data_IF_401662191599
#
_entry.id   IF_401662191599
#
_cell.length_a   1.000
_cell.length_b   1.000
_cell.length_c   1.000
_cell.angle_alpha   90.00
_cell.angle_beta   90.00
_cell.angle_gamma   90.00
#
_symmetry.space_group_name_H-M   'P 1'
#
loop_
_entity.id
_entity.type
_entity.pdbx_description
1 polymer ?
#
# COMPACT_ATOMS: atom_id res chain seq x y z
N UNK A 1 23.21 -40.29 -64.11
CA UNK A 1 23.72 -39.48 -63.01
C UNK A 1 21.97 -38.64 -62.35
N UNK A 2 22.00 -39.36 -61.12
CA UNK A 2 20.86 -38.84 -60.61
C UNK A 2 20.71 -38.10 -58.87
N UNK A 3 20.89 -36.99 -59.23
CA UNK A 3 21.15 -36.10 -58.42
C UNK A 3 19.91 -36.14 -56.84
N UNK A 4 20.47 -36.77 -55.48
CA UNK A 4 19.81 -36.94 -54.84
C UNK A 4 19.26 -35.54 -53.76
N UNK A 5 18.02 -35.13 -54.00
CA UNK A 5 17.96 -33.67 -53.52
C UNK A 5 18.26 -34.14 -51.92
N UNK A 6 18.67 -32.83 -51.00
CA UNK A 6 18.81 -33.33 -49.70
C UNK A 6 18.07 -32.57 -49.10
N UNK A 7 16.70 -33.17 -48.09
CA UNK A 7 15.65 -32.95 -47.66
C UNK A 7 15.92 -32.77 -45.64
N UNK A 8 16.81 -32.89 -45.36
CA UNK A 8 17.15 -32.68 -44.28
C UNK A 8 17.36 -31.67 -43.63
N UNK A 9 17.96 -30.46 -43.79
CA UNK A 9 18.04 -29.22 -43.03
C UNK A 9 17.27 -28.10 -43.04
N UNK A 10 15.16 -28.69 -43.30
CA UNK A 10 14.27 -27.54 -42.93
C UNK A 10 14.13 -27.79 -41.67
N UNK A 11 13.73 -29.24 -41.46
CA UNK A 11 12.77 -29.69 -39.81
C UNK A 11 13.73 -28.87 -38.62
N UNK A 12 14.78 -29.30 -38.66
CA UNK A 12 15.82 -28.95 -37.90
C UNK A 12 16.02 -27.15 -37.00
N UNK A 13 15.59 -26.50 -38.45
CA UNK A 13 15.11 -25.00 -38.30
C UNK A 13 13.59 -24.72 -37.43
N UNK A 14 13.07 -25.15 -38.00
CA UNK A 14 11.54 -24.99 -37.41
C UNK A 14 11.46 -25.73 -35.68
N UNK A 15 12.20 -26.93 -35.42
CA UNK A 15 11.82 -26.94 -33.79
C UNK A 15 12.87 -26.35 -33.68
N UNK A 16 13.81 -25.54 -33.10
CA UNK A 16 14.76 -24.33 -32.53
C UNK A 16 13.77 -23.48 -32.64
N UNK A 17 12.68 -23.04 -33.42
CA UNK A 17 11.90 -21.94 -33.50
C UNK A 17 11.13 -21.32 -32.31
N UNK A 18 10.42 -23.03 -32.30
CA UNK A 18 9.29 -23.38 -31.56
C UNK A 18 9.68 -23.37 -30.17
N UNK A 19 11.07 -23.68 -30.08
CA UNK A 19 11.33 -24.07 -28.65
C UNK A 19 12.17 -22.77 -27.82
N UNK A 20 12.53 -21.87 -29.02
CA UNK A 20 12.98 -20.29 -28.31
C UNK A 20 11.91 -19.95 -28.22
N UNK A 21 10.68 -19.80 -28.71
CA UNK A 21 9.01 -19.62 -28.29
C UNK A 21 8.31 -19.82 -26.90
N UNK A 22 8.84 -21.21 -26.50
CA UNK A 22 8.23 -21.16 -25.12
C UNK A 22 8.71 -21.36 -23.96
N UNK A 23 10.27 -20.83 -24.48
CA UNK A 23 10.98 -20.17 -23.23
C UNK A 23 10.85 -18.63 -23.00
N UNK A 24 9.88 -17.63 -23.78
CA UNK A 24 8.87 -16.50 -24.25
C UNK A 24 8.09 -16.26 -23.39
N UNK A 25 7.34 -17.62 -23.24
CA UNK A 25 5.94 -17.24 -22.27
C UNK A 25 6.39 -17.30 -20.69
N UNK A 26 6.67 -15.76 -20.68
CA UNK A 26 6.19 -14.97 -20.11
C UNK A 26 6.29 -15.49 -18.34
N UNK A 27 7.61 -15.27 -17.80
CA UNK A 27 7.22 -14.54 -16.12
C UNK A 27 5.95 -13.65 -16.26
N UNK A 28 4.79 -13.95 -16.72
CA UNK A 28 4.02 -13.04 -15.99
C UNK A 28 4.01 -12.88 -14.62
N UNK A 29 4.75 -12.38 -14.46
CA UNK A 29 5.19 -11.64 -12.82
C UNK A 29 3.79 -11.15 -12.51
N UNK A 30 2.96 -11.78 -11.64
CA UNK A 30 1.43 -11.61 -11.16
C UNK A 30 1.78 -10.47 -10.43
N UNK A 31 1.80 -9.49 -10.69
CA UNK A 31 2.19 -8.29 -9.39
C UNK A 31 0.25 -8.52 -8.25
N UNK A 32 0.90 -9.56 -7.69
CA UNK A 32 0.33 -9.94 -6.73
C UNK A 32 -0.09 -8.23 -5.99
N UNK A 33 -1.09 -7.70 -5.95
CA UNK A 33 -1.02 -6.48 -5.06
C UNK A 33 -0.74 -6.47 -3.54
N UNK A 34 0.32 -5.86 -3.35
CA UNK A 34 1.06 -5.97 -2.13
C UNK A 34 0.24 -5.48 -1.05
N UNK A 35 -0.89 -6.68 -0.60
CA UNK A 35 -2.13 -6.56 0.35
C UNK A 35 -1.08 -7.14 1.69
N UNK A 36 -1.68 -6.17 2.93
CA UNK A 36 -0.92 -7.38 4.05
C UNK A 36 -1.38 -8.34 4.38
N UNK A 37 -0.33 -8.86 4.79
CA UNK A 37 -1.10 -10.98 4.59
C UNK A 37 -1.83 -10.69 5.70
N UNK A 38 -2.63 -11.70 5.71
CA UNK A 38 -3.67 -11.59 6.10
C UNK A 38 -4.04 -12.07 7.69
N UNK A 39 -4.47 -11.57 8.67
CA UNK A 39 -3.81 -11.73 9.99
C UNK A 39 -4.48 -13.24 10.28
N UNK A 40 -3.67 -13.65 11.72
CA UNK A 40 -4.20 -15.04 11.96
C UNK A 40 -4.94 -14.36 13.27
N UNK A 41 -5.90 -15.57 13.84
CA UNK A 41 -6.40 -15.43 15.01
C UNK A 41 -5.79 -15.67 15.82
N UNK A 42 -5.62 -14.90 17.00
CA UNK A 42 -4.58 -15.02 18.06
C UNK A 42 -5.08 -16.24 18.76
N UNK A 43 -4.22 -17.34 19.12
CA UNK A 43 -4.42 -17.84 20.26
C UNK A 43 -4.62 -17.26 21.66
N UNK A 44 -5.20 -18.14 22.40
CA UNK A 44 -5.20 -17.48 24.09
C UNK A 44 -4.31 -16.94 24.55
N UNK A 45 -4.10 -16.08 25.46
CA UNK A 45 -3.06 -15.18 25.65
C UNK A 45 -3.29 -13.73 26.27
N UNK A 46 -2.08 -13.23 26.56
CA UNK A 46 -2.26 -11.43 27.07
C UNK A 46 -1.11 -10.55 26.23
N UNK A 47 -1.54 -9.66 26.66
CA UNK A 47 -0.75 -8.10 26.58
C UNK A 47 0.30 -8.04 27.70
N UNK A 48 1.55 -8.17 27.38
CA UNK A 48 2.49 -7.91 28.55
C UNK A 48 3.82 -7.10 28.36
N UNK A 49 3.45 -5.68 29.22
CA UNK A 49 4.54 -5.00 29.35
C UNK A 49 5.84 -5.68 29.14
N UNK A 50 7.05 -4.91 28.28
CA UNK A 50 8.40 -5.90 27.97
C UNK A 50 9.27 -4.43 28.16
N UNK A 51 9.69 -3.64 29.52
CA UNK A 51 10.30 -2.44 28.89
C UNK A 51 9.22 -1.37 28.83
N UNK A 52 9.49 -0.79 27.94
CA UNK A 52 8.90 0.47 27.18
C UNK A 52 8.18 -0.25 26.00
N UNK A 53 8.30 -1.34 25.70
CA UNK A 53 7.28 -2.61 24.54
C UNK A 53 6.82 -3.36 25.38
N UNK A 54 5.16 -3.32 24.22
CA UNK A 54 3.84 -4.64 24.20
C UNK A 54 4.32 -5.59 23.85
N UNK A 55 4.45 -6.93 24.31
CA UNK A 55 4.27 -7.90 23.88
C UNK A 55 3.43 -8.92 24.08
N UNK A 56 2.71 -9.85 23.17
CA UNK A 56 1.43 -10.73 23.15
C UNK A 56 1.86 -11.88 23.59
N UNK A 57 1.81 -12.43 24.89
CA UNK A 57 2.01 -13.67 25.39
C UNK A 57 1.15 -14.66 25.19
N UNK A 58 1.33 -15.80 24.71
CA UNK A 58 0.51 -17.21 24.56
C UNK A 58 0.69 -17.53 26.16
N UNK A 59 -0.65 -18.61 26.47
CA UNK A 59 -0.43 -19.36 27.35
C UNK A 59 0.49 -20.50 28.01
N UNK A 60 1.16 -20.89 26.76
CA UNK A 60 1.96 -21.51 26.95
C UNK A 60 3.26 -21.19 27.04
N UNK A 61 3.30 -20.04 27.42
CA UNK A 61 4.28 -18.72 27.91
C UNK A 61 5.31 -18.13 26.52
N UNK A 62 4.78 -18.62 25.31
CA UNK A 62 5.75 -18.40 24.06
C UNK A 62 5.16 -17.10 23.56
N UNK A 63 5.71 -15.92 23.01
CA UNK A 63 5.37 -14.86 22.46
C UNK A 63 5.46 -14.52 21.15
N UNK A 64 4.32 -13.86 20.56
CA UNK A 64 3.71 -13.36 19.32
C UNK A 64 5.20 -12.50 18.46
N UNK A 65 5.54 -13.37 17.59
CA UNK A 65 6.78 -12.53 16.79
C UNK A 65 6.65 -12.46 15.17
N UNK A 66 7.12 -11.69 14.44
CA UNK A 66 7.25 -11.60 13.16
C UNK A 66 5.68 -11.64 12.30
N UNK A 67 4.73 -11.85 13.27
CA UNK A 67 2.97 -12.10 12.55
C UNK A 67 2.67 -10.91 12.87
N UNK A 68 1.07 -10.65 11.95
CA UNK A 68 -0.19 -10.08 12.18
C UNK A 68 -0.90 -11.16 12.53
N UNK A 69 -1.56 -10.67 13.83
CA UNK A 69 -2.50 -11.16 14.50
C UNK A 69 -3.65 -9.93 15.19
N UNK A 70 -4.75 -10.79 15.15
CA UNK A 70 -6.06 -10.55 15.05
C UNK A 70 -6.40 -10.92 16.65
N UNK A 71 -6.85 -9.77 17.08
CA UNK A 71 -7.18 -9.44 18.87
C UNK A 71 -8.29 -8.51 19.03
N UNK A 72 -9.35 -9.67 20.04
CA UNK A 72 -10.73 -8.72 19.95
C UNK A 72 -10.89 -7.43 18.78
N UNK A 73 -10.89 -8.19 17.38
CA UNK A 73 -11.57 -7.44 16.59
C UNK A 73 -10.40 -6.30 15.51
N UNK A 74 -9.06 -6.21 16.47
CA UNK A 74 -8.66 -5.31 15.92
C UNK A 74 -7.03 -6.09 15.33
N UNK A 75 -6.32 -5.69 14.45
CA UNK A 75 -5.36 -6.01 14.01
C UNK A 75 -4.17 -5.62 14.58
N UNK A 76 -2.79 -6.27 15.04
CA UNK A 76 -1.95 -6.07 15.47
C UNK A 76 -0.93 -6.34 14.74
N UNK A 77 0.39 -5.74 14.79
CA UNK A 77 1.93 -6.73 14.18
C UNK A 77 2.80 -6.84 15.69
N UNK A 78 3.61 -7.70 15.37
CA UNK A 78 4.35 -8.14 16.57
C UNK A 78 5.98 -8.62 15.56
N UNK A 79 6.79 -7.72 15.81
CA UNK A 79 8.03 -7.61 14.86
C UNK A 79 8.84 -8.48 15.45
N UNK A 80 9.94 -8.91 14.90
CA UNK A 80 10.99 -10.10 15.11
C UNK A 80 11.43 -9.83 16.31
N UNK A 81 11.41 -9.31 17.54
CA UNK A 81 11.58 -9.20 19.08
C UNK A 81 10.37 -9.68 19.20
N UNK A 82 9.15 -9.46 18.77
CA UNK A 82 8.02 -9.64 19.91
C UNK A 82 7.26 -8.30 20.03
N UNK A 83 8.25 -7.14 19.64
CA UNK A 83 7.59 -6.21 20.00
C UNK A 83 5.92 -5.30 19.08
N UNK A 84 4.93 -5.02 20.10
CA UNK A 84 3.98 -4.65 18.98
C UNK A 84 4.70 -2.93 18.33
N UNK A 85 4.17 -3.14 17.20
CA UNK A 85 4.09 -2.11 16.22
C UNK A 85 3.04 -1.07 16.91
N UNK A 86 3.43 0.37 17.03
CA UNK A 86 2.26 1.54 16.43
C UNK A 86 3.01 2.69 15.81
N UNK A 87 2.67 3.58 15.67
CA UNK A 87 3.06 4.55 14.63
C UNK A 87 2.78 4.58 12.72
N UNK A 88 3.92 4.77 12.18
CA UNK A 88 3.43 4.61 10.56
C UNK A 88 4.75 3.49 10.47
N UNK A 89 4.36 2.45 9.78
CA UNK A 89 5.57 1.37 8.93
C UNK A 89 4.91 1.07 7.84
N UNK A 90 6.33 1.08 6.85
CA UNK A 90 6.33 0.43 5.83
C UNK A 90 6.04 -0.97 5.72
N UNK A 91 5.43 -1.68 4.37
CA UNK A 91 5.45 -2.61 4.36
C UNK A 91 5.18 -3.06 2.88
N UNK A 92 5.84 -3.64 2.22
CA UNK A 92 6.16 -3.62 1.20
C UNK A 92 5.52 -2.78 0.22
N UNK A 93 6.41 -1.52 0.65
CA UNK A 93 6.46 -0.32 -0.28
C UNK A 93 5.40 0.58 0.24
N UNK A 94 4.47 0.09 0.76
CA UNK A 94 3.16 0.78 1.49
C UNK A 94 3.19 1.58 2.93
N UNK A 95 3.09 2.42 3.28
CA UNK A 95 2.67 2.71 4.59
C UNK A 95 1.49 2.45 5.42
N UNK A 96 1.49 2.40 6.42
CA UNK A 96 0.15 1.83 7.52
C UNK A 96 0.80 2.22 8.91
N UNK A 97 -0.67 2.80 9.49
CA UNK A 97 -0.50 3.25 10.62
C UNK A 97 -0.80 2.48 11.37
N UNK A 98 -0.87 2.03 12.67
CA UNK A 98 -0.68 1.05 13.70
C UNK A 98 -1.26 2.15 14.88
N UNK A 99 -1.67 3.10 14.83
CA UNK A 99 -2.16 4.20 15.97
C UNK A 99 -1.25 4.68 17.22
N UNK A 100 -1.45 5.37 17.68
CA UNK A 100 -0.70 5.76 18.73
C UNK A 100 0.04 4.76 19.75
N UNK A 101 1.07 4.86 20.62
CA UNK A 101 1.45 3.90 21.68
C UNK A 101 0.77 3.14 21.98
N UNK A 102 -0.39 3.85 22.92
CA UNK A 102 -1.45 3.17 23.67
C UNK A 102 -2.23 2.11 22.98
N UNK A 103 -2.58 2.42 21.63
CA UNK A 103 -3.59 1.71 20.72
C UNK A 103 -2.60 0.41 19.79
N UNK A 104 -1.84 0.83 19.46
CA UNK A 104 -0.68 -0.17 18.70
C UNK A 104 -1.56 -1.32 17.83
N UNK A 105 -2.90 -0.68 17.23
CA UNK A 105 -3.34 -1.50 16.30
C UNK A 105 -3.71 -1.04 14.74
N UNK A 106 -3.12 -1.33 14.04
CA UNK A 106 -3.51 -0.91 12.27
C UNK A 106 -5.20 -0.38 12.13
N UNK A 107 -4.98 1.01 12.14
CA UNK A 107 -6.03 2.21 11.68
C UNK A 107 -6.12 1.50 10.01
N UNK A 108 -7.68 1.54 10.10
CA UNK A 108 -8.32 1.54 8.59
C UNK A 108 -9.14 2.58 8.30
N UNK A 109 -9.47 3.06 7.26
CA UNK A 109 -10.32 4.34 6.60
C UNK A 109 -10.92 5.14 7.63
N UNK A 110 -9.45 5.69 8.01
CA UNK A 110 -9.66 6.97 8.69
C UNK A 110 -8.21 8.16 8.49
N UNK A 111 -9.23 9.21 9.03
CA UNK A 111 -8.13 10.33 8.79
C UNK A 111 -7.33 10.43 10.16
N UNK A 112 -6.33 11.05 9.40
CA UNK A 112 -4.80 10.27 10.94
C UNK A 112 -4.54 12.06 11.18
N UNK A 113 -4.23 12.59 12.05
CA UNK A 113 -3.74 13.59 12.18
C UNK A 113 -2.56 12.94 13.02
N UNK A 114 -1.16 13.58 11.98
CA UNK A 114 0.35 13.07 13.06
C UNK A 114 1.42 14.02 12.62
N UNK A 115 2.08 14.65 13.91
CA UNK A 115 2.76 15.75 13.41
C UNK A 115 2.42 17.56 13.07
N UNK A 116 1.05 17.69 12.79
CA UNK A 116 0.86 19.09 12.65
C UNK A 116 0.20 17.98 11.32
N UNK A 117 0.16 16.96 10.27
CA UNK A 117 -0.16 17.32 9.10
C UNK A 117 -1.13 15.92 9.14
N UNK A 118 -2.39 16.24 7.92
CA UNK A 118 -3.28 15.15 8.21
C UNK A 118 -2.93 14.03 6.99
N UNK A 119 -3.41 12.84 6.86
CA UNK A 119 -3.40 11.48 6.35
C UNK A 119 -4.29 10.80 5.94
N UNK A 120 -4.45 10.61 4.86
CA UNK A 120 -6.04 9.36 5.26
C UNK A 120 -5.42 7.71 5.32
N UNK A 121 -5.78 7.18 5.48
CA UNK A 121 -5.80 5.58 5.47
C UNK A 121 -6.88 4.69 5.13
N UNK A 122 -6.56 4.39 4.20
CA UNK A 122 -7.95 3.25 2.84
C UNK A 122 -8.42 2.51 3.99
N UNK A 123 -9.25 1.34 2.91
CA UNK A 123 -10.10 0.17 3.48
C UNK A 123 -9.09 -1.32 3.98
N UNK A 124 -7.81 -1.05 3.23
CA UNK A 124 -7.07 -1.80 3.87
C UNK A 124 -6.33 -1.46 4.36
N UNK A 125 -5.79 -0.03 5.12
CA UNK A 125 -5.12 0.37 6.10
C UNK A 125 -4.07 1.07 5.31
N UNK A 126 -3.74 0.99 4.06
CA UNK A 126 -2.45 1.24 3.12
C UNK A 126 -2.88 2.96 3.29
N UNK A 127 -1.70 3.83 3.49
CA UNK A 127 -1.84 5.24 3.24
C UNK A 127 -2.24 5.69 1.65
N UNK A 128 -3.47 6.95 1.81
CA UNK A 128 -3.26 7.06 0.31
C UNK A 128 -2.84 8.34 -0.04
N UNK A 129 -2.50 8.07 -1.60
CA UNK A 129 -1.87 9.40 -2.63
C UNK A 129 -2.61 9.76 -3.61
N UNK A 130 -2.55 10.77 -4.07
CA UNK A 130 -3.31 11.31 -4.93
C UNK A 130 -4.75 11.65 -4.77
N UNK A 131 -5.35 11.73 -5.71
CA UNK A 131 -7.23 11.92 -5.47
C UNK A 131 -7.86 10.35 -4.21
N UNK A 132 -8.86 11.42 -3.71
CA UNK A 132 -9.52 10.80 -2.69
C UNK A 132 -10.68 11.27 -2.71
N UNK A 133 -12.38 10.87 -3.27
CA UNK A 133 -13.28 11.26 -2.92
C UNK A 133 -13.55 10.17 -1.72
N UNK A 134 -14.67 11.51 -0.69
CA UNK A 134 -14.77 10.22 0.94
C UNK A 134 -16.33 10.25 0.30
N UNK A 135 -17.32 9.79 1.49
CA UNK A 135 -18.58 8.91 0.79
C UNK A 135 -19.64 10.36 0.97
N UNK A 136 -19.56 11.41 1.47
CA UNK A 136 -20.26 12.60 0.99
C UNK A 136 -19.98 13.62 -0.60
N UNK A 137 -19.00 12.76 -1.13
CA UNK A 137 -18.66 13.49 -2.46
C UNK A 137 -17.81 14.34 -2.47
N UNK A 138 -16.96 14.44 -1.03
CA UNK A 138 -15.87 15.82 -1.22
C UNK A 138 -14.46 14.84 -1.63
N UNK A 139 -13.71 15.59 -2.78
CA UNK A 139 -12.70 15.76 -2.95
C UNK A 139 -11.27 15.81 -2.32
N UNK A 140 -10.49 14.90 -2.01
CA UNK A 140 -9.16 15.70 -1.40
C UNK A 140 -7.89 15.35 -2.48
N UNK A 141 -6.67 16.00 -2.03
CA UNK A 141 -5.60 15.52 -2.38
C UNK A 141 -4.57 15.38 -1.41
N UNK A 142 -3.81 13.60 -1.68
CA UNK A 142 -2.62 13.91 -0.85
C UNK A 142 -1.39 13.86 -1.54
N UNK A 143 -0.35 14.10 -0.98
CA UNK A 143 0.97 14.55 -1.59
C UNK A 143 1.40 12.92 -1.89
N UNK A 144 2.47 12.74 -2.84
CA UNK A 144 2.99 12.10 -3.07
C UNK A 144 3.90 10.88 -1.40
N UNK A 145 3.69 11.89 -0.67
CA UNK A 145 4.62 11.65 0.72
C UNK A 145 3.18 11.32 1.45
N UNK A 146 2.07 10.95 1.58
CA UNK A 146 0.35 11.06 2.27
C UNK A 146 0.06 12.14 2.89
N UNK A 147 0.56 13.56 2.52
CA UNK A 147 0.36 14.75 3.51
C UNK A 147 -0.99 15.01 2.80
N UNK A 148 -2.32 15.53 3.07
CA UNK A 148 -3.19 16.35 2.52
C UNK A 148 -2.88 17.49 1.79
N UNK A 149 -2.88 17.70 0.81
CA UNK A 149 -2.61 19.44 0.24
C UNK A 149 -4.15 20.43 0.81
N UNK A 150 -3.66 21.11 1.45
CA UNK A 150 -4.34 22.14 1.91
C UNK A 150 -4.02 23.90 1.51
N UNK A 151 -4.69 24.90 0.91
CA UNK A 151 -4.54 26.17 1.04
C UNK A 151 -3.77 26.01 -0.42
N UNK A 152 -4.41 26.32 -1.86
CA UNK A 152 -3.29 26.39 -2.94
C UNK A 152 -4.18 26.08 -4.23
N UNK A 153 -3.24 26.42 -5.07
CA UNK A 153 -3.55 26.14 -7.04
C UNK A 153 -2.71 24.81 -6.65
N UNK A 154 -3.76 23.52 -7.29
CA UNK A 154 -3.25 22.27 -7.71
C UNK A 154 -3.21 22.71 -8.99
N UNK A 155 -2.65 21.93 -10.17
CA UNK A 155 -2.90 21.91 -11.68
C UNK A 155 -2.46 20.45 -12.59
N UNK A 156 -3.25 20.15 -13.26
CA UNK A 156 -3.28 18.62 -13.66
C UNK A 156 -3.82 18.84 -15.11
N UNK A 157 -2.55 18.98 -15.76
CA UNK A 157 -2.63 19.17 -17.50
C UNK A 157 -3.05 20.56 -17.93
N UNK A 158 -4.19 21.23 -18.12
CA UNK A 158 -5.08 22.42 -18.32
C UNK A 158 -6.18 23.18 -17.21
N UNK A 159 -6.14 21.46 -16.42
CA UNK A 159 -7.57 21.84 -15.29
C UNK A 159 -6.39 22.36 -14.03
N UNK A 160 -7.23 23.40 -13.23
CA UNK A 160 -7.02 23.84 -12.12
C UNK A 160 -8.05 23.36 -11.17
N UNK A 161 -7.70 23.12 -10.08
CA UNK A 161 -8.21 23.41 -8.95
C UNK A 161 -8.18 23.96 -7.66
N UNK A 162 -8.44 24.54 -6.83
CA UNK A 162 -8.10 25.67 -5.75
C UNK A 162 -8.67 24.88 -4.41
N UNK A 163 -7.71 24.28 -3.42
CA UNK A 163 -8.08 23.53 -2.19
C UNK A 163 -8.14 24.70 -1.19
N UNK A 164 -9.16 24.91 -0.75
CA UNK A 164 -9.54 25.40 0.68
C UNK A 164 -9.20 24.40 1.92
N UNK A 165 -9.07 24.99 2.46
CA UNK A 165 -8.66 24.45 4.09
C UNK A 165 -9.47 23.10 4.29
N UNK A 166 -10.89 23.29 4.01
CA UNK A 166 -11.44 21.47 4.00
C UNK A 166 -12.71 21.29 2.52
N UNK A 167 -12.04 22.20 1.70
CA UNK A 167 -12.95 21.90 0.35
C UNK A 167 -12.10 22.31 -0.73
N UNK A 168 -12.50 21.53 -2.06
CA UNK A 168 -12.00 21.78 -3.34
C UNK A 168 -13.00 22.18 -4.20
N UNK A 169 -12.43 23.69 -5.42
CA UNK A 169 -13.32 24.12 -5.99
C UNK A 169 -12.62 24.06 -7.66
N UNK A 170 -13.07 23.10 -7.95
CA UNK A 170 -13.08 23.09 -10.18
C UNK A 170 -13.02 24.25 -10.02
N UNK A 171 -12.36 25.09 -10.54
CA UNK A 171 -12.82 26.10 -11.69
C UNK A 171 -12.50 26.13 -12.83
N UNK A 172 -13.50 25.62 -13.68
CA UNK A 172 -13.85 26.11 -15.08
C UNK A 172 -13.60 26.99 -15.55
N UNK A 173 -12.47 27.17 -16.82
CA UNK A 173 -11.74 28.91 -16.99
C UNK A 173 -11.31 29.84 -15.97
N UNK A 174 -10.19 29.28 -15.56
CA UNK A 174 -9.10 30.14 -15.08
C UNK A 174 -8.79 31.28 -15.77
N UNK A 175 -9.09 32.36 -15.91
CA UNK A 175 -8.42 33.49 -16.59
C UNK A 175 -6.94 33.93 -15.93
N UNK A 176 -5.90 33.59 -16.95
CA UNK A 176 -4.66 33.52 -16.11
C UNK A 176 -4.72 35.13 -15.78
N UNK A 177 -4.82 36.09 -14.64
CA UNK A 177 -4.31 37.21 -14.88
C UNK A 177 -3.53 37.37 -14.75
N UNK A 178 -1.72 37.49 -15.92
CA UNK A 178 -1.04 37.69 -15.67
C UNK A 178 -0.78 39.06 -14.79
N UNK A 179 -0.22 39.19 -13.48
CA UNK A 179 -0.02 40.32 -12.86
C UNK A 179 1.49 40.19 -13.88
N UNK A 180 1.42 41.60 -14.86
CA UNK A 180 2.89 42.63 -14.77
C UNK A 180 3.18 43.26 -13.81
#
# INVERSE_FOLDING_TARGET
MKRKRNHSLRSSVFIFLAALFLLFTCSVSTIYASTLQKPDIAASGKFVKDGNYWIYRYDDKTIAKNVFLKIDKKTYYFNKLGHRWCSWHTIKGKNYYFGTRSQGYLIKNSLIKYKGNYYYVGKDGAMVTGWYTDKSGKKYYFMPDGTRYSNGWLSFGSTYYYMMHLRMKKMDNVFLLQFL
#
